data_IF_392737829792
#
_entry.id   IF_392737829792
#
_cell.length_a   1.000
_cell.length_b   1.000
_cell.length_c   1.000
_cell.angle_alpha   90.00
_cell.angle_beta   90.00
_cell.angle_gamma   90.00
#
_symmetry.space_group_name_H-M   'P 1'
#
loop_
_entity.id
_entity.type
_entity.pdbx_description
1 polymer ?
#
# COMPACT_ATOMS: atom_id res chain seq x y z
N UNK A 1 14.36 3.28 3.11
CA UNK A 1 13.36 2.82 1.89
C UNK A 1 12.91 1.73 2.18
N UNK A 2 12.59 0.94 3.40
CA UNK A 2 12.65 -0.21 3.73
C UNK A 2 11.06 -0.79 3.51
N UNK A 3 9.96 1.14 3.43
CA UNK A 3 8.72 0.61 3.24
C UNK A 3 7.87 -0.54 2.31
N UNK A 4 8.90 -0.11 1.16
CA UNK A 4 8.06 -1.38 0.36
C UNK A 4 7.87 -2.77 0.19
N UNK A 5 9.16 -3.21 0.90
CA UNK A 5 8.90 -4.66 1.14
C UNK A 5 8.86 -5.07 2.58
N UNK A 6 8.41 -3.94 2.89
CA UNK A 6 7.27 -4.58 4.25
C UNK A 6 5.71 -5.13 4.18
N UNK A 7 5.95 -6.35 3.29
CA UNK A 7 4.48 -6.95 3.47
C UNK A 7 3.99 -7.84 3.63
N UNK A 8 2.61 -8.09 3.78
CA UNK A 8 2.35 -9.61 4.33
C UNK A 8 2.35 -10.56 3.28
N UNK A 9 3.38 -11.36 3.53
CA UNK A 9 3.40 -12.47 2.89
C UNK A 9 3.17 -13.50 2.83
N UNK A 10 1.61 -13.73 3.31
CA UNK A 10 0.35 -14.24 3.57
C UNK A 10 -1.10 -13.70 3.53
N UNK A 11 -1.54 -13.19 2.55
CA UNK A 11 -2.88 -12.69 2.69
C UNK A 11 -3.64 -13.48 3.51
N UNK A 12 -4.14 -13.35 4.94
CA UNK A 12 -4.81 -13.50 6.20
C UNK A 12 -5.91 -13.02 6.12
N UNK A 13 -7.15 -13.35 6.35
CA UNK A 13 -8.59 -12.90 6.71
C UNK A 13 -8.11 -12.60 7.93
N UNK A 14 -8.64 -11.06 8.28
CA UNK A 14 -8.05 -10.72 9.59
C UNK A 14 -9.70 -9.78 9.71
N UNK A 15 -9.72 -9.61 11.32
CA UNK A 15 -11.06 -8.97 11.77
C UNK A 15 -10.82 -7.30 11.26
N UNK A 16 -11.67 -6.44 10.98
CA UNK A 16 -11.82 -5.28 10.58
C UNK A 16 -11.10 -4.58 11.55
N UNK A 17 -10.02 -2.88 11.47
CA UNK A 17 -9.69 -2.15 11.78
C UNK A 17 -10.51 -1.13 12.00
N UNK A 18 -11.59 -0.87 13.14
CA UNK A 18 -12.49 0.15 12.99
C UNK A 18 -12.82 1.03 14.42
N UNK A 19 -11.85 0.05 14.91
CA UNK A 19 -11.72 1.21 16.19
C UNK A 19 -11.63 2.66 16.56
N UNK A 20 -10.28 3.15 15.82
CA UNK A 20 -9.78 4.12 15.10
C UNK A 20 -11.19 5.10 14.50
N UNK A 21 -12.10 4.75 13.55
CA UNK A 21 -13.19 5.93 13.05
C UNK A 21 -13.49 6.63 13.61
N UNK A 22 -14.15 6.44 15.62
CA UNK A 22 -14.61 6.91 16.31
C UNK A 22 -13.88 7.89 17.49
N UNK A 23 -11.99 7.49 16.78
CA UNK A 23 -11.63 8.53 17.70
C UNK A 23 -11.63 9.98 17.50
N UNK A 24 -11.09 10.37 18.85
CA UNK A 24 -10.86 12.13 18.31
C UNK A 24 -9.73 12.52 17.24
N UNK A 25 -9.75 13.53 16.12
CA UNK A 25 -8.57 13.66 15.60
C UNK A 25 -7.74 14.39 16.75
N UNK A 26 -6.49 14.18 16.93
CA UNK A 26 -5.25 14.21 18.08
C UNK A 26 -4.63 15.45 17.19
N UNK A 27 -3.60 16.40 18.06
CA UNK A 27 -2.00 16.48 17.31
C UNK A 27 -1.16 15.22 17.29
N UNK A 28 -0.52 15.25 16.54
CA UNK A 28 0.89 14.43 16.27
C UNK A 28 1.45 14.06 17.34
N UNK A 29 1.97 14.47 18.17
CA UNK A 29 2.43 14.27 19.41
C UNK A 29 1.53 13.50 20.84
N UNK A 30 0.17 13.95 20.78
CA UNK A 30 -0.60 13.48 21.49
C UNK A 30 -1.17 11.77 20.86
N UNK A 31 -1.50 11.66 19.57
CA UNK A 31 -1.90 10.72 18.80
C UNK A 31 -0.77 9.64 19.24
N UNK A 32 0.01 10.02 19.68
CA UNK A 32 1.22 8.68 19.76
C UNK A 32 1.77 8.74 21.19
N UNK A 33 0.55 9.60 22.27
CA UNK A 33 0.90 8.99 23.65
C UNK A 33 1.75 8.21 23.74
N UNK A 34 0.41 6.76 23.87
CA UNK A 34 0.55 5.63 24.18
C UNK A 34 1.37 4.82 23.69
N UNK A 35 2.18 5.44 22.80
CA UNK A 35 3.52 4.30 22.29
C UNK A 35 4.74 4.71 21.97
N UNK A 36 4.48 5.91 22.71
CA UNK A 36 6.10 7.23 22.76
C UNK A 36 7.19 6.45 23.32
N UNK A 37 7.08 5.96 24.70
CA UNK A 37 7.99 5.08 25.19
C UNK A 37 8.60 3.86 24.85
N UNK A 38 7.55 3.18 24.17
CA UNK A 38 7.82 2.08 23.19
C UNK A 38 8.38 2.00 22.26
N UNK A 39 8.65 3.08 21.13
CA UNK A 39 9.29 2.67 20.25
C UNK A 39 10.65 3.97 20.29
N UNK A 40 12.22 3.25 20.35
CA UNK A 40 13.42 4.17 20.39
C UNK A 40 13.12 5.04 19.59
N UNK A 41 13.39 6.30 20.43
CA UNK A 41 13.64 7.96 19.53
C UNK A 41 12.41 8.37 18.81
N UNK A 42 11.25 8.06 19.07
CA UNK A 42 10.40 8.32 18.83
C UNK A 42 9.70 10.02 18.94
N UNK A 43 10.15 10.75 19.98
CA UNK A 43 9.91 12.04 20.50
C UNK A 43 10.35 12.75 19.45
N UNK A 44 11.92 12.65 19.21
CA UNK A 44 12.86 13.09 18.32
C UNK A 44 12.21 13.24 16.75
N UNK A 45 12.06 11.86 16.48
CA UNK A 45 11.11 12.22 15.09
C UNK A 45 10.15 12.76 14.69
N UNK A 46 9.41 12.97 15.78
CA UNK A 46 7.94 13.87 15.76
C UNK A 46 8.33 15.11 15.94
N UNK A 47 9.62 15.71 16.10
CA UNK A 47 9.96 17.02 16.42
C UNK A 47 10.49 17.57 14.99
N UNK A 48 11.04 16.50 14.49
CA UNK A 48 11.83 16.62 13.09
C UNK A 48 11.15 16.52 12.03
N UNK A 49 9.43 15.31 12.37
CA UNK A 49 8.34 15.19 10.78
C UNK A 49 7.94 16.42 11.51
N UNK A 50 7.65 17.79 12.52
CA UNK A 50 6.37 18.94 12.20
C UNK A 50 7.95 19.98 11.84
N UNK A 51 8.72 19.37 11.88
CA UNK A 51 9.76 21.00 11.34
C UNK A 51 9.88 20.61 10.19
N UNK A 52 10.31 19.54 9.41
CA UNK A 52 10.71 19.22 8.26
C UNK A 52 9.27 19.07 7.41
N UNK A 53 8.27 18.52 7.74
CA UNK A 53 7.25 18.40 6.61
C UNK A 53 6.30 19.51 5.79
N UNK A 54 5.65 19.06 4.82
CA UNK A 54 5.68 20.03 3.74
C UNK A 54 4.20 20.63 4.43
N UNK A 55 4.36 21.94 4.77
CA UNK A 55 3.42 22.93 5.72
C UNK A 55 3.81 24.36 4.95
N UNK A 56 2.83 25.25 4.44
CA UNK A 56 1.56 25.34 4.33
C UNK A 56 1.13 24.11 3.36
N UNK A 57 0.17 23.36 3.19
CA UNK A 57 -0.45 22.23 2.55
C UNK A 57 -1.42 22.99 1.28
N UNK A 58 -0.71 22.47 -0.02
CA UNK A 58 -1.94 23.10 -1.02
C UNK A 58 -3.14 22.03 -0.71
N UNK A 59 -3.60 21.21 -0.01
CA UNK A 59 -4.37 20.50 -0.16
C UNK A 59 -5.15 19.96 1.19
N UNK A 60 -4.70 21.17 2.40
CA UNK A 60 -5.58 21.64 3.10
C UNK A 60 -5.05 20.85 4.51
N UNK A 61 -4.10 20.33 4.17
CA UNK A 61 -3.71 19.46 5.50
C UNK A 61 -3.27 20.13 6.62
N UNK A 62 -3.16 20.16 7.65
CA UNK A 62 -2.92 20.80 8.91
C UNK A 62 -1.36 20.66 9.32
N UNK A 63 -0.07 21.26 10.32
CA UNK A 63 0.59 20.52 10.40
C UNK A 63 0.76 19.28 10.66
N UNK A 64 0.09 19.13 11.72
CA UNK A 64 0.34 17.80 12.02
C UNK A 64 -0.37 16.39 11.33
N UNK A 65 -1.27 16.70 10.43
CA UNK A 65 -1.67 15.89 9.33
C UNK A 65 -0.18 15.64 8.65
N UNK A 66 0.12 16.60 8.02
CA UNK A 66 1.14 16.65 7.42
C UNK A 66 2.71 15.86 7.72
N UNK A 67 3.03 16.67 9.10
CA UNK A 67 4.24 15.55 10.32
C UNK A 67 3.66 14.36 10.00
N UNK A 68 2.32 13.66 10.46
CA UNK A 68 2.12 12.64 9.96
C UNK A 68 2.48 11.71 9.07
N UNK A 69 2.39 11.91 7.68
CA UNK A 69 3.00 11.59 6.94
C UNK A 69 4.49 11.59 6.45
N UNK A 70 4.96 12.79 7.07
CA UNK A 70 6.41 12.57 6.89
C UNK A 70 6.74 12.10 7.45
N UNK A 71 6.18 11.62 8.99
CA UNK A 71 6.99 10.51 10.18
C UNK A 71 7.35 9.14 9.61
N UNK A 72 5.36 8.84 8.67
CA UNK A 72 5.33 7.47 8.32
C UNK A 72 6.42 7.11 7.19
N UNK A 73 7.06 7.76 6.98
CA UNK A 73 8.26 8.37 5.55
C UNK A 73 9.35 8.15 6.05
N UNK A 74 9.63 8.32 7.48
CA UNK A 74 11.00 8.56 7.83
C UNK A 74 11.57 6.48 8.39
N UNK A 75 12.50 6.59 8.20
CA UNK A 75 13.49 5.41 7.99
C UNK A 75 15.16 5.40 8.60
N UNK A 76 14.15 5.02 10.27
CA UNK A 76 15.69 4.90 11.29
C UNK A 76 15.96 3.77 12.08
N UNK A 77 15.68 2.56 10.64
CA UNK A 77 15.57 1.17 11.35
C UNK A 77 14.62 0.63 11.93
N UNK A 78 14.70 -0.77 12.77
CA UNK A 78 13.69 -1.26 12.57
C UNK A 78 12.70 -1.12 13.77
N UNK A 79 12.99 0.17 14.42
CA UNK A 79 12.15 1.22 15.38
C UNK A 79 11.25 1.87 14.83
N UNK A 80 11.41 2.29 13.38
CA UNK A 80 11.11 2.80 12.46
C UNK A 80 9.15 2.91 12.25
N UNK A 81 8.52 3.55 12.58
CA UNK A 81 7.10 3.98 12.39
C UNK A 81 6.30 3.28 12.04
N UNK A 82 6.54 3.54 10.82
CA UNK A 82 5.55 2.35 9.47
C UNK A 82 5.99 0.65 10.12
N UNK A 83 7.38 0.40 10.37
CA UNK A 83 7.35 -0.80 10.28
C UNK A 83 6.97 -1.45 11.73
N UNK A 84 6.90 -0.59 12.65
CA UNK A 84 6.24 -1.29 14.25
C UNK A 84 4.60 -0.88 13.99
N UNK A 85 3.96 0.08 13.06
CA UNK A 85 2.74 0.16 12.95
C UNK A 85 2.14 -1.25 11.92
N UNK A 86 3.23 -0.97 10.71
CA UNK A 86 2.89 -2.19 9.75
C UNK A 86 2.42 -3.90 10.64
N UNK A 87 3.59 -4.30 11.47
CA UNK A 87 3.62 -4.91 12.36
C UNK A 87 2.04 -5.59 12.87
N UNK A 88 2.17 -4.37 13.90
CA UNK A 88 0.84 -4.61 14.68
C UNK A 88 -0.68 -4.54 13.82
N UNK A 89 -0.31 -4.34 12.40
CA UNK A 89 -1.59 -3.87 11.74
C UNK A 89 -1.83 -5.72 11.44
N UNK A 90 -0.95 -6.52 11.13
CA UNK A 90 -1.24 -8.10 11.20
C UNK A 90 -1.60 -8.36 11.95
N UNK A 91 -1.37 -8.15 13.05
CA UNK A 91 -2.26 -8.81 14.46
C UNK A 91 -3.61 -9.38 14.37
N UNK A 92 -3.59 -11.05 14.40
CA UNK A 92 -4.95 -11.19 14.88
C UNK A 92 -6.16 -10.51 15.59
N UNK A 93 -4.92 -10.61 17.18
CA UNK A 93 -5.61 -9.68 18.19
C UNK A 93 -6.00 -8.20 18.11
N UNK A 94 -7.31 -8.27 17.66
CA UNK A 94 -6.99 -6.17 17.49
C UNK A 94 -7.41 -5.44 18.52
N UNK A 95 -6.65 -6.00 19.52
CA UNK A 95 -6.83 -5.47 20.77
C UNK A 95 -5.45 -4.45 21.30
N UNK A 96 -4.46 -4.71 20.59
CA UNK A 96 -3.11 -4.52 20.36
C UNK A 96 -3.02 -3.16 19.72
N UNK A 97 -3.98 -2.79 18.61
CA UNK A 97 -4.28 -1.44 17.94
C UNK A 97 -5.00 -0.19 18.71
N UNK A 98 -5.17 -0.64 20.16
CA UNK A 98 -6.31 0.29 20.93
C UNK A 98 -5.18 1.53 20.90
N UNK A 99 -3.86 1.64 21.65
CA UNK A 99 -2.47 2.58 21.64
C UNK A 99 -2.54 3.05 20.30
N UNK A 100 -2.97 2.10 19.12
CA UNK A 100 -2.66 3.26 18.17
C UNK A 100 -3.97 3.90 17.33
N UNK A 101 -5.03 3.86 18.08
CA UNK A 101 -6.34 4.77 17.57
C UNK A 101 -5.72 6.20 17.15
N UNK A 102 -5.01 6.56 18.16
CA UNK A 102 -4.98 8.24 17.74
C UNK A 102 -3.98 8.25 16.37
N UNK A 103 -2.92 7.65 16.47
CA UNK A 103 -2.51 7.81 15.25
C UNK A 103 -3.23 7.44 13.64
N UNK A 104 -3.63 6.34 13.83
CA UNK A 104 -4.48 5.96 12.98
C UNK A 104 -5.54 6.66 12.70
N UNK A 105 -6.34 7.48 13.55
CA UNK A 105 -6.84 8.41 13.29
C UNK A 105 -6.53 9.44 12.19
N UNK A 106 -5.51 9.98 12.79
CA UNK A 106 -4.47 11.45 12.36
C UNK A 106 -4.30 10.83 11.12
N UNK A 107 -3.70 9.89 11.03
CA UNK A 107 -2.95 9.49 9.48
C UNK A 107 -3.87 9.20 8.13
N UNK A 108 -4.99 8.75 8.42
CA UNK A 108 -6.15 8.66 7.72
C UNK A 108 -7.09 9.41 7.40
N UNK A 109 -7.13 10.47 8.25
CA UNK A 109 -7.53 11.90 8.14
C UNK A 109 -6.49 12.69 6.91
N UNK A 110 -5.46 12.70 7.47
CA UNK A 110 -4.93 13.22 6.51
C UNK A 110 -4.78 12.48 4.91
N UNK A 111 -4.47 11.40 4.89
CA UNK A 111 -4.93 10.52 3.84
C UNK A 111 -6.23 10.96 3.06
N UNK A 112 -6.88 11.08 3.71
CA UNK A 112 -8.53 11.17 2.73
C UNK A 112 -8.37 13.08 2.45
N UNK A 113 -7.63 13.83 2.93
CA UNK A 113 -7.75 15.47 2.41
C UNK A 113 -6.36 15.38 1.37
N UNK A 114 -5.94 14.53 0.78
CA UNK A 114 -5.11 13.99 -0.90
C UNK A 114 -5.76 13.44 -1.85
N UNK A 115 -5.87 13.79 -3.05
CA UNK A 115 -6.64 13.40 -4.51
C UNK A 115 -6.25 11.94 -4.31
N UNK A 116 -7.00 11.03 -4.89
CA UNK A 116 -7.21 9.98 -5.39
C UNK A 116 -6.63 9.71 -6.54
N UNK A 117 -5.88 8.80 -6.71
CA UNK A 117 -5.16 8.72 -7.94
C UNK A 117 -5.76 6.93 -8.64
N UNK A 118 -6.29 7.08 -10.08
CA UNK A 118 -6.10 5.86 -10.24
C UNK A 118 -5.24 6.03 -11.11
N UNK A 119 -4.46 4.84 -10.90
CA UNK A 119 -3.14 4.42 -11.49
C UNK A 119 -2.68 2.93 -11.14
N UNK A 120 -1.86 2.70 -12.08
CA UNK A 120 -1.29 1.53 -11.76
C UNK A 120 0.05 1.52 -10.78
N UNK A 121 0.11 1.20 -9.80
CA UNK A 121 1.25 0.75 -8.45
C UNK A 121 1.99 -0.02 -8.85
N UNK A 122 2.81 -0.27 -7.95
CA UNK A 122 4.04 -1.34 -8.33
C UNK A 122 4.46 -1.54 -6.73
N UNK A 123 4.78 -2.95 -6.42
CA UNK A 123 5.17 -3.16 -5.02
C UNK A 123 6.23 -4.01 -5.56
N UNK A 124 7.46 -4.08 -5.17
CA UNK A 124 8.62 -5.12 -5.09
C UNK A 124 8.74 -5.92 -3.89
N UNK A 125 8.79 -7.15 -3.85
CA UNK A 125 8.70 -8.24 -2.36
C UNK A 125 10.05 -9.28 -2.65
N UNK A 126 11.11 -9.03 -1.97
CA UNK A 126 11.98 -10.27 -2.23
C UNK A 126 11.38 -11.47 -1.24
N UNK A 127 11.67 -12.68 -1.92
CA UNK A 127 11.12 -13.69 -2.36
C UNK A 127 9.99 -14.25 -2.82
N UNK A 128 9.62 -15.28 -3.37
CA UNK A 128 8.51 -15.81 -4.13
C UNK A 128 7.21 -16.09 -2.79
N UNK A 129 6.60 -15.55 -2.92
CA UNK A 129 4.95 -15.28 -2.63
C UNK A 129 3.39 -15.37 -3.93
N UNK A 130 3.99 -15.72 -5.43
CA UNK A 130 3.13 -16.40 -6.10
C UNK A 130 2.16 -17.53 -5.53
N UNK A 131 2.39 -18.22 -4.75
CA UNK A 131 1.14 -19.15 -4.37
C UNK A 131 0.47 -19.23 -3.31
N UNK A 132 0.43 -17.89 -2.64
CA UNK A 132 -0.27 -17.45 -1.58
C UNK A 132 -1.67 -16.53 -2.35
N UNK A 133 -0.98 -16.12 -3.58
CA UNK A 133 -2.63 -15.53 -4.60
C UNK A 133 -2.79 -16.47 -5.80
N UNK A 134 -4.52 -16.63 -5.91
CA UNK A 134 -5.05 -17.44 -6.55
C UNK A 134 -5.49 -16.38 -7.53
N UNK A 135 -6.12 -17.01 -8.89
CA UNK A 135 -7.04 -15.96 -9.58
C UNK A 135 -8.60 -16.34 -8.94
N UNK A 136 -8.78 -14.95 -9.15
CA UNK A 136 -10.46 -14.74 -8.41
C UNK A 136 -10.82 -14.91 -7.08
N UNK A 137 -9.56 -14.39 -6.03
CA UNK A 137 -9.02 -14.86 -4.85
C UNK A 137 -9.39 -13.18 -4.77
N UNK A 138 -10.38 -13.28 -3.37
CA UNK A 138 -10.39 -11.63 -2.74
C UNK A 138 -9.87 -11.35 -1.60
N UNK A 139 -8.87 -10.71 -1.05
CA UNK A 139 -7.90 -10.55 -0.08
C UNK A 139 -8.68 -8.67 0.50
N UNK A 140 -7.96 -8.55 1.98
CA UNK A 140 -8.30 -6.99 2.12
C UNK A 140 -6.61 -7.11 2.94
N UNK A 141 -6.34 -5.71 2.70
CA UNK A 141 -4.86 -5.27 3.13
C UNK A 141 -5.43 -4.30 4.34
N UNK A 142 -4.87 -5.25 5.37
CA UNK A 142 -5.36 -4.29 6.33
C UNK A 142 -4.13 -2.66 6.55
N UNK A 143 -3.20 -3.12 6.31
CA UNK A 143 -1.79 -2.48 6.93
C UNK A 143 -1.75 -1.26 5.54
N UNK A 144 -1.50 0.01 5.70
CA UNK A 144 -0.94 1.01 5.36
C UNK A 144 0.46 0.29 4.37
N UNK A 145 -0.37 0.48 2.92
CA UNK A 145 0.64 0.01 1.68
C UNK A 145 1.57 0.75 1.07
N UNK A 146 2.15 1.28 0.83
CA UNK A 146 3.66 1.76 0.62
C UNK A 146 3.68 1.44 -0.91
N UNK A 147 3.30 1.64 -2.09
CA UNK A 147 3.84 0.99 -3.52
C UNK A 147 4.39 2.55 -3.88
N UNK A 148 4.86 2.46 -5.37
CA UNK A 148 5.40 3.01 -5.97
C UNK A 148 4.48 3.52 -7.63
N UNK A 149 4.56 4.05 -8.10
CA UNK A 149 4.14 4.93 -9.60
C UNK A 149 4.91 4.58 -10.59
N UNK A 150 6.49 4.39 -10.05
CA UNK A 150 7.66 4.09 -10.72
C UNK A 150 7.94 2.96 -10.81
N UNK A 151 8.32 2.41 -11.83
CA UNK A 151 8.76 1.04 -11.77
C UNK A 151 10.53 1.59 -11.90
N UNK A 152 10.80 2.17 -12.29
CA UNK A 152 12.29 2.43 -11.93
C UNK A 152 12.68 2.58 -10.14
N UNK A 153 11.91 3.19 -9.41
CA UNK A 153 12.64 3.20 -7.69
C UNK A 153 12.12 1.46 -7.94
N UNK A 154 10.61 0.72 -8.01
CA UNK A 154 10.07 -0.74 -7.28
C UNK A 154 11.59 -1.54 -7.86
N UNK A 155 12.25 -1.07 -9.06
CA UNK A 155 13.46 -2.36 -9.51
C UNK A 155 14.63 -2.09 -8.41
N UNK A 156 14.32 -1.50 -7.73
CA UNK A 156 15.64 -1.49 -6.83
C UNK A 156 15.51 -2.38 -5.30
N UNK A 157 14.30 -2.56 -5.32
CA UNK A 157 14.02 -3.63 -4.42
C UNK A 157 13.26 -5.04 -4.73
N UNK A 158 13.46 -5.36 -5.91
CA UNK A 158 14.28 -6.99 -6.45
C UNK A 158 15.40 -7.46 -5.95
N UNK A 159 15.29 -8.45 -5.48
CA UNK A 159 16.49 -9.25 -5.21
C UNK A 159 16.20 -10.77 -6.82
N UNK A 160 17.55 -11.03 -6.50
CA UNK A 160 17.60 -12.58 -7.15
C UNK A 160 16.55 -13.27 -7.55
N UNK A 161 15.57 -13.50 -6.57
CA UNK A 161 14.21 -14.12 -6.68
C UNK A 161 13.34 -13.21 -5.76
N UNK A 162 12.29 -12.58 -6.50
CA UNK A 162 11.25 -11.63 -6.35
C UNK A 162 9.89 -12.09 -6.61
N UNK A 163 8.93 -10.95 -6.06
CA UNK A 163 8.11 -10.79 -6.86
C UNK A 163 7.41 -9.41 -6.79
N UNK A 164 6.63 -8.96 -7.72
CA UNK A 164 6.35 -8.04 -7.96
C UNK A 164 5.10 -8.14 -8.14
N UNK A 165 4.45 -6.97 -7.55
CA UNK A 165 2.80 -6.80 -7.11
C UNK A 165 2.36 -5.69 -8.05
N UNK A 166 1.49 -6.02 -9.51
CA UNK A 166 1.19 -5.08 -10.33
C UNK A 166 -0.36 -4.81 -9.67
N UNK A 167 -0.48 -3.55 -9.63
CA UNK A 167 -2.02 -3.05 -8.56
C UNK A 167 -2.51 -2.13 -9.44
N UNK A 168 -3.93 -2.11 -10.51
CA UNK A 168 -4.78 -1.15 -10.65
C UNK A 168 -5.57 -0.46 -9.37
N UNK A 169 -4.96 0.50 -8.90
CA UNK A 169 -5.35 1.10 -7.82
C UNK A 169 -6.36 2.05 -8.37
N UNK A 170 -7.63 2.82 -7.54
CA UNK A 170 -8.49 3.58 -7.70
C UNK A 170 -8.62 4.73 -6.84
N UNK A 171 -7.98 4.37 -5.30
CA UNK A 171 -8.23 5.24 -4.17
C UNK A 171 -6.48 5.27 -3.56
N UNK A 172 -5.58 5.02 -4.37
CA UNK A 172 -4.16 5.86 -4.13
C UNK A 172 -3.71 6.92 -4.01
N UNK A 173 -3.06 7.34 -2.63
CA UNK A 173 -2.85 8.57 -2.39
C UNK A 173 -1.30 9.07 -2.84
N UNK A 174 -1.06 10.05 -3.79
CA UNK A 174 0.23 10.33 -3.84
C UNK A 174 0.53 11.16 -2.44
N UNK A 175 1.75 10.60 -2.01
CA UNK A 175 2.64 11.46 -0.64
C UNK A 175 3.85 11.95 -1.16
N UNK A 176 4.37 12.12 -2.19
CA UNK A 176 5.64 12.91 -2.52
C UNK A 176 6.16 13.78 -2.06
N UNK A 177 4.98 14.77 -2.20
CA UNK A 177 5.24 16.04 -1.51
C UNK A 177 5.23 15.97 -0.17
N UNK A 178 5.08 15.12 0.64
CA UNK A 178 4.56 14.98 2.04
C UNK A 178 5.74 14.00 2.70
N UNK A 179 6.58 13.59 1.64
CA UNK A 179 8.05 12.29 2.40
C UNK A 179 8.80 12.74 2.80
N UNK A 180 9.73 12.04 3.77
CA UNK A 180 11.04 12.32 3.79
C UNK A 180 11.92 11.40 2.83
N UNK A 181 11.36 11.19 1.83
CA UNK A 181 11.85 10.77 0.46
C UNK A 181 11.07 10.84 -1.09
N UNK A 182 11.09 12.03 -1.44
CA UNK A 182 9.77 12.64 -2.60
C UNK A 182 9.92 11.85 -3.49
N UNK A 183 11.60 11.55 -4.33
CA UNK A 183 12.07 10.88 -5.15
C UNK A 183 11.33 9.42 -5.76
N UNK A 184 10.97 8.63 -4.03
CA UNK A 184 10.18 7.45 -4.38
C UNK A 184 8.87 7.54 -5.23
N UNK A 185 8.50 8.48 -5.17
CA UNK A 185 6.89 8.63 -6.13
C UNK A 185 6.05 7.94 -5.20
N UNK A 186 6.17 7.87 -4.19
CA UNK A 186 5.29 6.72 -3.20
C UNK A 186 3.77 7.31 -3.14
N UNK A 187 3.28 6.14 -3.33
CA UNK A 187 1.31 6.15 -3.07
C UNK A 187 1.25 5.14 -2.01
N UNK A 188 0.47 5.92 -1.01
CA UNK A 188 -0.18 4.92 -0.24
C UNK A 188 -1.32 4.59 -0.62
N UNK A 189 -1.65 3.14 -0.24
CA UNK A 189 -3.02 2.35 -0.39
C UNK A 189 -3.50 2.61 1.02
N UNK A 190 -4.57 2.69 1.06
CA UNK A 190 -5.45 3.30 2.51
C UNK A 190 -5.64 1.82 3.24
N UNK A 191 -5.80 2.17 4.64
CA UNK A 191 -5.94 0.53 5.37
C UNK A 191 -7.54 0.48 4.85
N UNK A 192 -7.46 -1.25 4.91
CA UNK A 192 -8.54 -1.93 4.32
C UNK A 192 -8.89 -2.23 2.92
N UNK A 193 -7.94 -1.54 2.07
CA UNK A 193 -8.42 -1.34 0.88
C UNK A 193 -8.13 -2.97 0.10
N UNK A 194 -9.53 -3.15 -0.72
CA UNK A 194 -9.74 -4.96 -1.05
C UNK A 194 -9.44 -5.09 -2.57
N UNK A 195 -8.82 -6.25 -2.89
CA UNK A 195 -8.28 -6.82 -4.31
C UNK A 195 -9.11 -7.67 -4.42
N UNK A 196 -9.17 -8.15 -5.88
CA UNK A 196 -9.38 -9.22 -6.54
C UNK A 196 -8.03 -9.49 -7.44
N UNK A 197 -8.04 -10.82 -7.19
CA UNK A 197 -6.47 -11.17 -8.07
C UNK A 197 -6.87 -11.78 -9.32
N UNK A 198 -6.30 -11.10 -10.21
CA UNK A 198 -6.79 -10.58 -11.52
C UNK A 198 -6.61 -12.17 -12.44
N UNK A 199 -5.31 -12.28 -11.93
CA UNK A 199 -4.95 -13.91 -12.86
C UNK A 199 -3.87 -14.49 -12.18
N UNK A 200 -3.64 -15.89 -12.29
CA UNK A 200 -2.80 -16.22 -11.68
C UNK A 200 -1.54 -15.82 -12.17
N UNK A 201 -0.78 -16.31 -11.10
CA UNK A 201 0.84 -14.95 -11.22
C UNK A 201 1.22 -15.86 -12.10
N UNK A 202 2.20 -14.36 -13.28
CA UNK A 202 3.07 -15.23 -13.83
C UNK A 202 4.14 -15.07 -13.44
N UNK A 203 4.52 -16.65 -13.21
CA UNK A 203 6.13 -17.59 -13.16
C UNK A 203 6.85 -17.40 -14.00
N UNK A 204 8.24 -16.64 -14.21
CA UNK A 204 9.26 -16.50 -15.09
C UNK A 204 10.78 -16.14 -15.09
N UNK A 205 11.02 -16.95 -14.65
CA UNK A 205 12.50 -17.67 -14.40
C UNK A 205 12.55 -16.80 -12.49
N UNK A 206 13.31 -15.90 -12.78
CA UNK A 206 13.49 -15.49 -11.00
C UNK A 206 12.71 -14.43 -10.49
N UNK A 207 11.20 -13.94 -11.88
CA UNK A 207 10.67 -12.94 -11.20
C UNK A 207 9.40 -13.43 -11.36
N UNK A 208 7.88 -13.30 -10.17
CA UNK A 208 7.08 -13.53 -10.20
C UNK A 208 6.32 -12.11 -10.56
N UNK A 209 5.20 -12.45 -11.24
CA UNK A 209 4.27 -11.22 -11.20
C UNK A 209 3.16 -11.11 -10.83
N UNK A 210 2.49 -10.50 -9.69
CA UNK A 210 0.80 -10.94 -9.40
C UNK A 210 0.14 -9.61 -9.57
N UNK A 211 -1.01 -9.97 -10.53
CA UNK A 211 -1.84 -8.86 -10.67
C UNK A 211 -2.99 -8.91 -10.07
N UNK A 212 -3.13 -7.74 -9.11
CA UNK A 212 -4.10 -7.06 -8.54
C UNK A 212 -5.09 -6.03 -9.15
N UNK A 213 -6.50 -5.89 -9.02
CA UNK A 213 -7.53 -5.10 -9.15
C UNK A 213 -8.30 -4.43 -7.64
N UNK A 214 -8.04 -3.07 -7.73
CA UNK A 214 -8.47 -2.71 -6.28
C UNK A 214 -10.05 -2.60 -6.67
N UNK A 215 -10.75 -3.20 -5.52
CA UNK A 215 -12.08 -3.23 -5.21
C UNK A 215 -13.08 -2.35 -4.78
N UNK A 216 -13.98 -1.34 -5.18
CA UNK A 216 -14.21 0.06 -4.87
C UNK A 216 -16.00 -0.52 -5.05
N UNK A 217 -16.54 0.05 -3.74
CA UNK A 217 -18.33 -0.41 -3.03
C UNK A 217 -19.17 0.08 -4.98
N UNK A 218 -18.28 0.84 -5.28
CA UNK A 218 -19.11 1.43 -6.36
C UNK A 218 -19.30 0.66 -7.72
N UNK A 219 -18.77 -0.66 -8.34
CA UNK A 219 -18.64 -1.26 -8.88
C UNK A 219 -18.78 -3.26 -9.24
N UNK A 220 -19.94 -3.32 -8.13
CA UNK A 220 -20.49 -5.14 -8.40
C UNK A 220 -20.88 -5.13 -9.98
N UNK A 221 -21.19 -4.18 -10.99
CA UNK A 221 -21.61 -4.12 -12.22
C UNK A 221 -20.82 -4.46 -13.51
N UNK A 222 -20.40 -5.70 -13.69
CA UNK A 222 -20.24 -6.28 -15.08
C UNK A 222 -19.06 -5.31 -15.91
N UNK A 223 -17.87 -5.13 -15.84
CA UNK A 223 -17.37 -5.36 -17.20
C UNK A 223 -17.34 -6.49 -18.38
N UNK A 224 -18.52 -6.38 -19.76
CA UNK A 224 -18.79 -7.01 -20.44
C UNK A 224 -17.95 -7.41 -20.67
N UNK A 225 -17.45 -9.21 -21.02
CA UNK A 225 -16.74 -9.98 -21.57
C UNK A 225 -16.51 -9.88 -22.86
N UNK A 226 -15.43 -8.77 -23.23
CA UNK A 226 -15.11 -8.27 -25.13
C UNK A 226 -13.47 -8.78 -25.28
N UNK A 227 -13.07 -9.44 -24.68
CA UNK A 227 -11.69 -10.12 -24.98
C UNK A 227 -12.23 -11.43 -25.48
N UNK A 228 -13.24 -12.23 -25.78
CA UNK A 228 -13.59 -13.38 -25.55
C UNK A 228 -13.68 -13.40 -27.34
N UNK A 229 -13.52 -12.93 -28.06
CA UNK A 229 -13.16 -12.89 -29.94
C UNK A 229 -12.47 -12.44 -30.15
N UNK A 230 -10.79 -13.07 -30.33
CA UNK A 230 -9.93 -13.43 -31.18
C UNK A 230 -10.29 -15.05 -31.31
N UNK A 231 -10.92 -15.10 -33.00
CA UNK A 231 -11.71 -16.41 -33.09
C UNK A 231 -9.35 -16.40 -33.36
N UNK A 232 -9.20 -17.61 -33.17
CA UNK A 232 -7.36 -18.13 -34.04
C UNK A 232 -7.87 -17.90 -35.40
N UNK A 233 -7.70 -17.46 -36.73
CA UNK A 233 -7.65 -18.02 -38.20
C UNK A 233 -7.12 -18.67 -38.33
N UNK A 234 -7.43 -20.25 -38.74
CA UNK A 234 -6.77 -21.47 -38.83
C UNK A 234 -5.68 -20.64 -40.00
N UNK A 235 -4.57 -21.26 -40.19
CA UNK A 235 -4.11 -20.82 -41.96
C UNK A 235 -4.55 -21.94 -42.89
N UNK A 236 -4.71 -21.10 -44.02
CA UNK A 236 -4.96 -21.96 -45.35
C UNK A 236 -3.63 -23.21 -45.53
N UNK A 237 -4.06 -23.82 -45.85
CA UNK A 237 -3.04 -24.98 -46.80
C UNK A 237 -3.24 -24.54 -47.96
N UNK A 238 -1.69 -25.00 -48.71
CA UNK A 238 -1.76 -24.42 -50.29
C UNK A 238 -3.02 -25.38 -51.19
N UNK A 239 -3.15 -25.02 -51.76
CA UNK A 239 -4.13 -25.96 -52.83
C UNK A 239 -2.51 -26.63 -53.99
N UNK A 240 -2.92 -27.57 -53.88
CA UNK A 240 -2.00 -28.59 -55.03
C UNK A 240 -2.97 -29.07 -55.73
N UNK A 241 -2.64 -28.84 -57.09
CA UNK A 241 -3.56 -29.94 -58.59
C UNK A 241 -4.02 -28.57 -59.42
N UNK A 242 -3.86 -28.88 -60.67
CA UNK A 242 -3.11 -29.71 -61.21
C UNK A 242 -2.49 -29.44 -62.83
#
# INVERSE_FOLDING_TARGET
>A
MLRFTNVDHKPTRLPPVYGYRTHPLLPLRQALDPIVSKIDQLDEFIKIAKTECHFPSEHGLTRDESAAIYLYTMDWGEQSLYRVLNAVLREKDRSVLVPWHGYLKLFDSALKKLPSLQINLWRGINGDISKNYKEADELTWWCFSSCSSSVKVVKQFLGSVSTLLMIEAKNGKGISAYSNFPEENEVILPLGTRFHVVSDALDHASLNVIHLRELTDENDQELPSSFATMSLATPMKPSMGE
#
